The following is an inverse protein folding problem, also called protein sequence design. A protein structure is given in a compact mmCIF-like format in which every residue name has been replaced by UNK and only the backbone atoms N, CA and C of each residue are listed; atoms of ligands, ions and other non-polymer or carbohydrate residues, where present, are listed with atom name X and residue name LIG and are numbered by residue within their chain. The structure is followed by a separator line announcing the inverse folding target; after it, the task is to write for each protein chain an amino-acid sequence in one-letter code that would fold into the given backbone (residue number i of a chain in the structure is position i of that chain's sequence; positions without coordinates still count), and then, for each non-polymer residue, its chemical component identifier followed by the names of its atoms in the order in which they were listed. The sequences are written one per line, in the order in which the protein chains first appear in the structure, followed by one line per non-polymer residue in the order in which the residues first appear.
data_IF_411664224115
#
_entry.id   IF_411664224115
#
_cell.length_a   1.000
_cell.length_b   1.000
_cell.length_c   1.000
_cell.angle_alpha   90.00
_cell.angle_beta   90.00
_cell.angle_gamma   90.00
#
_symmetry.space_group_name_H-M   'P 1'
#
loop_
_entity.id
_entity.type
_entity.pdbx_description
1 polymer ?
#
# COMPACT_ATOMS: atom_id res chain seq x y z
N UNK A 1 60.79 -46.01 2.19
CA UNK A 1 60.86 -45.53 3.28
C UNK A 1 59.27 -44.79 3.27
N UNK A 2 58.71 -44.87 4.52
CA UNK A 2 58.76 -44.78 6.16
C UNK A 2 58.50 -43.76 6.48
N UNK A 3 57.25 -43.94 7.79
CA UNK A 3 56.95 -45.04 8.26
C UNK A 3 55.27 -44.79 8.58
N UNK A 4 54.66 -46.15 9.66
CA UNK A 4 53.60 -45.86 10.09
C UNK A 4 53.87 -45.40 11.56
N UNK A 5 52.77 -45.09 12.37
CA UNK A 5 52.00 -45.52 13.40
C UNK A 5 50.62 -45.43 13.48
N UNK A 6 50.25 -46.49 15.05
CA UNK A 6 48.82 -45.62 15.02
C UNK A 6 48.93 -45.70 16.29
N UNK A 7 47.82 -45.32 17.58
CA UNK A 7 47.83 -45.56 19.18
C UNK A 7 47.75 -43.82 19.77
N UNK A 8 46.61 -43.51 20.33
CA UNK A 8 45.98 -43.97 21.51
C UNK A 8 44.34 -43.00 21.72
N UNK A 9 43.81 -43.24 22.42
CA UNK A 9 42.42 -42.78 23.05
C UNK A 9 42.45 -43.06 24.55
N UNK A 10 42.14 -42.06 25.18
CA UNK A 10 41.59 -41.69 27.43
C UNK A 10 41.29 -41.25 27.16
N UNK A 11 40.26 -41.87 27.82
CA UNK A 11 38.96 -41.52 29.31
C UNK A 11 39.17 -40.13 29.23
N UNK A 12 37.89 -39.69 29.55
CA UNK A 12 36.71 -39.86 31.02
C UNK A 12 35.41 -39.57 30.69
N UNK A 13 34.69 -40.54 31.50
CA UNK A 13 32.47 -39.66 32.13
C UNK A 13 32.08 -38.96 32.14
N UNK A 14 30.79 -38.66 31.56
CA UNK A 14 29.71 -38.75 32.66
C UNK A 14 28.44 -38.75 31.92
N UNK A 15 26.96 -38.34 32.17
CA UNK A 15 26.92 -39.78 32.59
C UNK A 15 24.91 -39.64 32.24
N UNK A 16 23.88 -40.85 31.64
CA UNK A 16 22.73 -40.72 31.54
C UNK A 16 22.02 -42.01 32.12
N UNK A 17 21.10 -42.24 32.69
CA UNK A 17 20.47 -43.06 33.30
C UNK A 17 19.34 -43.35 32.56
N UNK A 18 18.77 -44.68 32.25
CA UNK A 18 17.92 -45.89 32.16
C UNK A 18 17.04 -45.33 33.08
N UNK A 19 15.51 -45.11 32.81
CA UNK A 19 14.06 -45.12 33.37
C UNK A 19 13.21 -45.90 32.57
N UNK A 20 12.46 -46.91 33.03
CA UNK A 20 11.51 -47.87 32.58
C UNK A 20 9.88 -47.53 32.64
N UNK A 21 9.44 -47.40 31.83
CA UNK A 21 7.47 -46.71 31.70
C UNK A 21 7.22 -48.00 32.69
N UNK A 22 6.06 -47.57 32.99
CA UNK A 22 4.43 -48.63 33.50
C UNK A 22 3.62 -48.17 33.67
N UNK A 23 2.85 -48.58 33.61
CA UNK A 23 1.43 -47.99 33.34
C UNK A 23 -0.25 -48.21 34.31
N UNK A 24 -0.73 -46.98 34.51
CA UNK A 24 -1.94 -47.30 34.68
C UNK A 24 -2.77 -46.70 34.68
N UNK A 25 -4.27 -47.21 34.47
CA UNK A 25 -5.81 -46.73 33.78
C UNK A 25 -6.52 -46.44 34.59
N UNK A 26 -7.31 -45.21 34.67
CA UNK A 26 -8.30 -44.70 34.51
C UNK A 26 -9.02 -43.57 34.42
N UNK A 27 -9.91 -43.79 33.71
CA UNK A 27 -11.45 -44.44 32.76
C UNK A 27 -12.90 -44.24 33.48
N UNK A 28 -13.52 -42.81 32.94
CA UNK A 28 -14.52 -43.29 33.01
C UNK A 28 -14.85 -41.81 31.84
N UNK A 29 -16.24 -41.64 31.83
CA UNK A 29 -16.56 -40.35 30.51
C UNK A 29 -18.31 -39.96 31.19
N UNK A 30 -18.87 -39.70 30.36
CA UNK A 30 -19.39 -38.35 30.35
C UNK A 30 -21.15 -38.31 30.32
N UNK A 31 -20.95 -36.83 29.57
CA UNK A 31 -22.80 -35.89 29.25
C UNK A 31 -22.76 -35.05 30.76
N UNK A 32 -23.80 -33.60 30.19
CA UNK A 32 -24.57 -33.10 29.53
C UNK A 32 -24.18 -32.32 28.88
N UNK A 33 -25.00 -32.14 27.64
CA UNK A 33 -26.14 -31.93 27.33
C UNK A 33 -27.22 -30.35 27.17
N UNK A 34 -27.88 -29.76 26.63
CA UNK A 34 -28.87 -28.73 26.22
C UNK A 34 -29.47 -28.32 26.97
N UNK A 35 -29.83 -26.54 26.86
CA UNK A 35 -31.17 -26.60 26.65
C UNK A 35 -31.24 -24.88 26.78
N UNK A 36 -32.27 -24.75 25.90
CA UNK A 36 -32.84 -23.01 25.52
C UNK A 36 -34.35 -23.24 26.30
N UNK A 37 -34.26 -22.08 26.48
CA UNK A 37 -35.84 -20.83 26.32
C UNK A 37 -36.18 -19.60 27.11
N UNK A 38 -36.62 -18.68 26.93
CA UNK A 38 -37.06 -17.44 26.93
C UNK A 38 -37.69 -17.29 28.21
N UNK A 39 -38.26 -16.18 28.55
CA UNK A 39 -39.30 -15.54 29.22
C UNK A 39 -39.08 -13.87 29.22
N UNK A 40 -40.39 -13.23 28.79
CA UNK A 40 -40.80 -12.27 28.64
C UNK A 40 -41.43 -11.12 29.44
N UNK A 41 -40.82 -9.69 29.89
CA UNK A 41 -41.89 -8.90 30.46
C UNK A 41 -42.31 -8.97 31.68
N UNK A 42 -42.77 -8.24 32.19
CA UNK A 42 -43.16 -6.28 31.78
C UNK A 42 -42.54 -5.64 33.04
N UNK A 43 -41.89 -3.97 32.98
CA UNK A 43 -42.69 -2.44 32.74
C UNK A 43 -42.37 -1.68 34.26
N UNK A 44 -42.07 -0.69 34.25
CA UNK A 44 -42.57 0.53 35.08
C UNK A 44 -42.85 0.35 36.43
N UNK A 45 -41.81 1.00 37.59
CA UNK A 45 -41.67 2.41 37.75
C UNK A 45 -40.32 2.80 38.60
N UNK A 46 -39.99 4.47 38.50
CA UNK A 46 -40.74 5.09 39.09
C UNK A 46 -39.99 6.42 39.08
N UNK A 47 -40.83 7.63 38.77
CA UNK A 47 -39.69 8.99 38.50
C UNK A 47 -39.88 9.55 40.07
N UNK A 48 -38.35 9.84 40.86
CA UNK A 48 -38.36 10.11 42.32
C UNK A 48 -38.35 11.79 41.58
N UNK A 49 -39.39 13.10 41.95
CA UNK A 49 -39.30 13.95 41.53
C UNK A 49 -39.23 14.79 43.50
N UNK A 50 -38.46 15.28 44.34
CA UNK A 50 -38.00 15.96 45.58
C UNK A 50 -37.57 17.39 44.85
N UNK A 51 -38.19 18.34 45.76
CA UNK A 51 -38.14 19.83 45.47
C UNK A 51 -37.15 20.52 46.50
N UNK A 52 -36.79 21.13 45.64
CA UNK A 52 -35.23 22.60 45.89
C UNK A 52 -34.64 22.44 47.52
N UNK A 53 -33.91 22.50 47.23
CA UNK A 53 -32.59 23.33 48.12
C UNK A 53 -31.61 24.24 47.14
N UNK A 54 -31.09 25.81 47.34
CA UNK A 54 -30.46 26.29 46.49
C UNK A 54 -29.03 26.39 46.70
N UNK A 55 -28.29 25.45 46.31
CA UNK A 55 -26.69 25.95 46.12
C UNK A 55 -26.40 25.86 44.66
N UNK A 56 -25.49 26.48 44.20
CA UNK A 56 -25.17 26.90 43.23
C UNK A 56 -24.05 25.32 42.86
N UNK A 57 -24.59 24.29 42.23
CA UNK A 57 -23.92 23.52 42.09
C UNK A 57 -22.93 24.11 40.75
N UNK A 58 -21.05 23.79 41.05
CA UNK A 58 -20.51 24.43 40.03
C UNK A 58 -20.12 23.00 38.63
N UNK A 59 -20.67 23.97 37.48
CA UNK A 59 -21.02 23.14 36.63
C UNK A 59 -19.85 22.49 36.73
N UNK A 60 -19.82 21.02 36.78
CA UNK A 60 -18.84 20.34 36.60
C UNK A 60 -18.90 19.50 35.26
N UNK A 61 -18.10 20.26 34.45
CA UNK A 61 -18.04 20.03 32.85
C UNK A 61 -17.16 18.69 32.91
N UNK A 62 -17.48 17.52 32.93
CA UNK A 62 -16.90 16.03 32.93
C UNK A 62 -16.43 16.56 31.22
N UNK A 63 -15.39 17.22 30.81
CA UNK A 63 -14.41 17.08 30.01
C UNK A 63 -14.53 15.17 29.45
N UNK A 64 -15.35 15.11 28.94
CA UNK A 64 -15.94 13.47 28.08
C UNK A 64 -14.56 13.32 26.79
N UNK A 65 -13.60 13.26 27.06
CA UNK A 65 -12.14 13.17 25.91
C UNK A 65 -12.89 12.28 25.18
N UNK A 66 -13.12 12.09 23.93
CA UNK A 66 -13.43 11.57 22.75
C UNK A 66 -11.86 11.06 22.15
N UNK A 67 -11.60 10.01 21.98
CA UNK A 67 -10.63 9.28 21.07
C UNK A 67 -10.58 9.91 20.05
N UNK A 68 -9.53 10.31 19.50
CA UNK A 68 -9.66 10.24 18.08
C UNK A 68 -9.36 9.46 16.95
N UNK A 69 -10.41 8.49 17.07
CA UNK A 69 -10.55 7.77 16.25
C UNK A 69 -11.19 7.79 15.08
N UNK A 70 -10.80 6.86 13.97
CA UNK A 70 -11.08 6.76 12.63
C UNK A 70 -12.56 6.95 12.30
N UNK A 71 -12.99 7.66 11.54
CA UNK A 71 -14.43 7.83 11.23
C UNK A 71 -15.16 8.18 9.76
N UNK A 72 -16.12 7.24 8.92
CA UNK A 72 -16.18 7.78 7.99
C UNK A 72 -16.96 9.19 7.66
N UNK A 73 -16.70 9.69 6.34
CA UNK A 73 -17.49 11.22 6.19
C UNK A 73 -18.35 10.87 5.53
N UNK A 74 -19.33 11.66 5.51
CA UNK A 74 -20.74 11.43 4.58
C UNK A 74 -20.75 11.73 3.74
N UNK A 75 -20.01 13.23 3.02
CA UNK A 75 -20.14 14.13 2.03
C UNK A 75 -19.08 13.11 0.63
N UNK A 76 -18.16 12.75 1.05
CA UNK A 76 -17.21 11.26 0.28
C UNK A 76 -17.15 10.18 0.51
N UNK A 77 -17.71 9.01 -0.06
CA UNK A 77 -17.26 7.33 0.79
C UNK A 77 -16.10 6.77 0.74
N UNK A 78 -15.34 7.49 0.11
CA UNK A 78 -13.83 7.28 0.61
C UNK A 78 -12.78 7.73 1.03
N UNK A 79 -13.42 9.04 1.84
CA UNK A 79 -13.21 9.83 2.88
C UNK A 79 -13.45 9.65 4.24
N UNK A 80 -12.17 9.59 4.81
CA UNK A 80 -12.43 9.38 6.37
C UNK A 80 -11.87 10.77 7.26
N UNK A 81 -12.53 10.91 8.28
CA UNK A 81 -12.23 11.76 9.47
C UNK A 81 -11.58 10.97 10.34
N UNK A 82 -11.37 11.91 11.13
CA UNK A 82 -11.36 11.72 13.08
C UNK A 82 -11.77 12.32 13.81
N UNK A 83 -12.46 11.45 15.02
CA UNK A 83 -13.88 11.80 15.62
C UNK A 83 -13.05 12.77 16.34
N UNK A 84 -13.78 13.84 16.44
CA UNK A 84 -13.27 15.00 17.53
C UNK A 84 -14.31 15.86 17.93
N UNK A 85 -14.22 16.70 19.03
CA UNK A 85 -15.64 17.25 19.21
C UNK A 85 -15.81 18.72 18.00
N UNK A 86 -16.99 19.44 17.58
CA UNK A 86 -17.09 20.49 17.10
C UNK A 86 -16.33 21.59 17.09
N UNK A 87 -16.03 21.64 18.58
CA UNK A 87 -14.55 23.19 18.63
C UNK A 87 -13.60 22.08 18.33
N UNK A 88 -12.96 21.41 18.38
CA UNK A 88 -11.51 20.67 18.12
C UNK A 88 -11.79 20.64 16.60
N UNK A 89 -12.53 20.30 15.97
CA UNK A 89 -12.74 20.31 14.67
C UNK A 89 -12.52 21.78 13.88
N UNK A 90 -13.46 22.35 14.40
CA UNK A 90 -13.39 24.24 13.73
C UNK A 90 -12.39 24.57 14.26
N UNK A 91 -11.25 24.99 15.26
CA UNK A 91 -10.19 24.67 16.22
C UNK A 91 -8.94 24.57 14.94
N UNK A 92 -9.13 23.44 14.94
CA UNK A 92 -8.45 22.77 13.44
C UNK A 92 -8.60 23.36 11.72
N UNK A 93 -9.31 23.74 11.53
CA UNK A 93 -9.89 24.26 10.21
C UNK A 93 -10.28 23.27 9.68
N UNK A 94 -11.04 22.01 10.09
CA UNK A 94 -11.48 20.92 9.80
C UNK A 94 -13.11 20.92 9.47
N UNK A 95 -13.83 20.26 8.36
CA UNK A 95 -15.02 19.97 8.19
C UNK A 95 -15.67 19.17 8.63
N UNK A 96 -16.72 19.31 9.49
CA UNK A 96 -17.44 18.29 10.06
C UNK A 96 -18.34 17.12 9.34
N UNK A 97 -17.96 16.17 8.59
CA UNK A 97 -18.56 15.52 7.99
C UNK A 97 -19.42 14.51 8.75
N UNK A 98 -20.38 14.53 9.41
CA UNK A 98 -21.20 13.64 9.71
C UNK A 98 -20.84 13.27 11.48
N UNK A 99 -21.22 12.24 12.04
CA UNK A 99 -21.37 12.34 13.45
C UNK A 99 -20.42 10.75 13.93
N UNK A 100 -19.93 11.04 15.12
CA UNK A 100 -19.31 9.49 15.28
C UNK A 100 -19.24 9.87 17.31
N UNK A 101 -18.62 8.55 17.78
CA UNK A 101 -18.95 8.57 19.84
C UNK A 101 -20.25 8.63 19.96
N UNK A 102 -20.89 7.93 18.95
CA UNK A 102 -22.44 7.93 19.29
C UNK A 102 -23.57 9.13 19.40
N UNK A 103 -22.70 9.96 18.61
CA UNK A 103 -23.73 11.64 18.78
C UNK A 103 -22.40 12.75 19.43
N UNK A 104 -21.42 12.01 20.24
CA UNK A 104 -20.82 13.04 20.82
C UNK A 104 -20.29 13.92 20.18
N UNK A 105 -19.46 13.29 19.10
CA UNK A 105 -18.09 14.01 18.01
C UNK A 105 -18.82 14.37 16.91
N UNK A 106 -18.15 15.03 15.98
CA UNK A 106 -17.85 15.08 14.97
C UNK A 106 -17.21 14.32 14.28
N UNK A 107 -17.39 13.74 12.83
CA UNK A 107 -16.42 12.94 11.69
C UNK A 107 -15.49 14.26 11.24
N UNK A 108 -14.77 14.75 11.56
CA UNK A 108 -13.52 16.13 11.39
C UNK A 108 -12.92 15.28 9.98
N UNK A 109 -12.70 16.37 9.00
CA UNK A 109 -12.22 15.57 7.98
C UNK A 109 -11.44 17.03 7.52
N UNK A 110 -9.72 17.38 7.22
CA UNK A 110 -8.94 17.98 7.49
C UNK A 110 -8.75 18.29 6.19
N UNK A 111 -8.88 19.44 5.27
CA UNK A 111 -8.66 19.47 3.80
C UNK A 111 -8.04 20.91 3.78
N UNK A 112 -6.83 20.51 2.84
CA UNK A 112 -6.07 21.71 2.66
C UNK A 112 -5.78 21.84 1.01
N UNK A 113 -5.59 22.91 -0.06
CA UNK A 113 -5.54 23.05 -1.01
C UNK A 113 -4.43 24.20 -1.88
N UNK A 114 -4.04 24.39 -2.80
CA UNK A 114 -3.11 24.78 -3.55
C UNK A 114 -2.38 25.98 -2.86
N UNK A 115 -1.43 26.58 -2.34
CA UNK A 115 -0.16 27.19 -1.68
C UNK A 115 -0.76 27.26 -0.19
N UNK A 116 -1.26 26.28 0.33
CA UNK A 116 -1.42 26.69 1.71
C UNK A 116 -0.56 25.32 2.62
N UNK A 117 -0.56 25.92 3.73
CA UNK A 117 0.49 24.60 5.02
C UNK A 117 -0.27 23.74 5.59
N UNK A 118 0.13 22.55 6.25
CA UNK A 118 -0.18 21.89 7.13
C UNK A 118 0.29 21.17 7.76
N UNK A 119 0.28 21.33 9.43
CA UNK A 119 1.34 20.39 10.40
C UNK A 119 0.41 19.08 10.79
N UNK A 120 -1.01 19.22 10.49
CA UNK A 120 -1.83 18.27 11.03
C UNK A 120 -1.71 17.13 9.99
N UNK A 121 -1.78 15.60 10.95
CA UNK A 121 -1.81 14.55 10.37
C UNK A 121 -3.19 14.05 9.99
N UNK A 122 -3.02 13.12 8.49
CA UNK A 122 -4.34 12.55 7.88
C UNK A 122 -4.92 14.07 7.58
N UNK A 123 -4.17 15.25 6.88
CA UNK A 123 -4.69 16.00 5.93
C UNK A 123 -5.38 15.61 4.65
N UNK A 124 -6.29 15.76 4.15
CA UNK A 124 -6.57 16.09 2.60
C UNK A 124 -6.03 16.98 1.94
N UNK A 125 -5.24 16.77 0.70
CA UNK A 125 -4.56 17.37 -0.46
C UNK A 125 -5.51 17.46 -1.55
N UNK A 126 -6.79 18.72 -2.10
CA UNK A 126 -7.50 18.90 -2.98
C UNK A 126 -7.37 19.62 -3.98
N UNK A 127 -7.80 19.80 -4.97
CA UNK A 127 -7.84 20.62 -6.21
C UNK A 127 -8.51 22.05 -5.22
N UNK A 128 -8.63 22.83 -6.31
CA UNK A 128 -9.47 24.18 -5.83
C UNK A 128 -10.92 23.97 -6.11
N UNK A 129 -11.87 24.37 -5.82
CA UNK A 129 -12.78 24.54 -6.02
C UNK A 129 -13.64 25.18 -6.84
N UNK A 130 -12.48 26.27 -7.02
CA UNK A 130 -12.80 27.68 -8.18
C UNK A 130 -12.38 26.81 -9.36
N UNK A 131 -13.27 26.35 -10.16
CA UNK A 131 -12.99 25.57 -11.42
C UNK A 131 -12.05 24.57 -11.79
N UNK A 132 -12.22 23.52 -12.29
CA UNK A 132 -11.22 22.56 -12.65
C UNK A 132 -10.11 22.88 -13.50
N UNK A 133 -10.18 23.99 -13.77
CA UNK A 133 -9.00 24.36 -14.94
C UNK A 133 -7.63 25.28 -13.61
N UNK A 134 -7.33 24.77 -12.35
CA UNK A 134 -6.08 25.25 -11.57
C UNK A 134 -5.04 25.22 -12.65
N UNK A 135 -4.24 25.62 -13.76
CA UNK A 135 -2.96 25.52 -13.80
C UNK A 135 -1.95 25.98 -12.92
N UNK A 136 -0.65 25.33 -13.56
CA UNK A 136 0.65 26.01 -12.47
C UNK A 136 0.47 25.33 -11.21
N UNK A 137 1.57 25.24 -10.45
CA UNK A 137 2.15 24.27 -9.70
C UNK A 137 1.00 24.50 -8.44
N UNK A 138 0.39 23.92 -8.24
CA UNK A 138 -0.84 24.03 -6.85
C UNK A 138 0.35 23.35 -5.66
N UNK A 139 1.13 23.65 -4.76
CA UNK A 139 1.86 22.79 -3.95
C UNK A 139 0.90 23.42 -2.43
N UNK A 140 0.74 21.75 -1.69
CA UNK A 140 0.93 21.63 -0.20
C UNK A 140 1.85 21.77 -0.08
N UNK A 141 2.54 22.27 1.52
CA UNK A 141 4.07 22.61 2.32
C UNK A 141 3.27 21.64 3.49
N UNK A 142 4.04 20.48 3.58
CA UNK A 142 3.64 19.82 4.89
C UNK A 142 4.70 19.78 6.21
N UNK A 143 4.66 20.76 7.28
CA UNK A 143 5.16 20.70 8.13
C UNK A 143 5.47 19.22 9.06
N UNK A 144 6.61 18.61 9.39
CA UNK A 144 6.35 18.01 10.75
C UNK A 144 5.31 18.36 11.78
N UNK A 145 4.67 17.63 12.29
CA UNK A 145 3.91 17.54 13.36
C UNK A 145 4.42 17.32 14.86
N UNK A 146 5.89 16.85 14.86
CA UNK A 146 6.64 16.71 15.59
C UNK A 146 8.14 16.51 15.52
N UNK A 147 9.33 16.36 15.96
CA UNK A 147 10.59 15.90 15.23
C UNK A 147 10.63 13.86 15.28
N UNK A 148 9.56 13.68 15.57
CA UNK A 148 9.90 12.10 15.47
C UNK A 148 9.14 11.61 14.04
N UNK A 149 9.06 12.56 13.16
CA UNK A 149 8.40 12.38 11.87
C UNK A 149 9.62 12.13 11.40
N UNK A 150 9.22 10.22 10.58
CA UNK A 150 10.88 10.18 9.86
C UNK A 150 10.14 9.70 8.14
N UNK A 151 8.79 9.60 8.00
CA UNK A 151 7.93 9.54 6.54
C UNK A 151 7.03 10.10 6.55
N UNK A 152 6.35 10.46 5.10
CA UNK A 152 5.01 10.67 4.66
C UNK A 152 4.48 9.29 4.26
N UNK A 153 2.98 9.15 4.43
CA UNK A 153 2.46 7.95 3.14
C UNK A 153 1.32 9.41 2.62
N UNK A 154 1.55 9.36 1.16
CA UNK A 154 0.37 9.70 0.44
C UNK A 154 -0.43 8.16 -0.25
N UNK A 155 -1.59 8.58 0.24
CA UNK A 155 -2.63 7.72 -0.32
C UNK A 155 -3.59 8.71 -1.31
N UNK A 156 -4.13 8.23 -2.52
CA UNK A 156 -3.94 8.41 -4.09
C UNK A 156 -5.58 8.22 -4.00
N UNK A 157 -6.69 9.07 -3.01
CA UNK A 157 -7.97 8.64 -2.84
C UNK A 157 -8.80 8.52 -4.06
N UNK A 158 -8.40 9.93 -4.82
CA UNK A 158 -8.41 10.26 -6.35
C UNK A 158 -6.82 10.67 -6.85
N UNK A 159 -6.33 10.49 -7.99
CA UNK A 159 -5.38 10.80 -8.77
C UNK A 159 -5.78 10.42 -10.51
N UNK A 160 -6.62 11.54 -10.76
CA UNK A 160 -6.59 11.60 -12.20
C UNK A 160 -5.85 12.78 -13.32
N UNK A 161 -4.76 12.73 -13.64
CA UNK A 161 -3.90 13.69 -14.30
C UNK A 161 -4.17 13.36 -16.25
N UNK A 162 -3.09 14.15 -17.24
CA UNK A 162 -3.19 14.45 -18.04
C UNK A 162 -1.92 13.07 -18.17
N UNK A 163 -2.13 12.05 -19.35
CA UNK A 163 -1.56 10.90 -19.32
C UNK A 163 0.35 11.16 -19.92
N UNK A 164 0.76 10.64 -20.24
CA UNK A 164 2.26 10.52 -20.29
C UNK A 164 2.09 10.94 -21.86
N UNK A 165 2.89 12.06 -22.17
CA UNK A 165 3.58 11.16 -23.71
C UNK A 165 3.96 10.14 -24.53
N UNK A 166 4.01 9.91 -25.86
CA UNK A 166 4.17 8.37 -26.57
C UNK A 166 5.26 8.00 -26.05
N UNK A 167 6.74 9.17 -25.36
CA UNK A 167 7.80 7.77 -25.00
C UNK A 167 7.46 8.08 -23.19
N UNK A 168 6.38 8.19 -22.63
CA UNK A 168 6.32 7.71 -21.43
C UNK A 168 6.73 8.98 -20.70
N UNK A 169 7.00 9.90 -20.81
CA UNK A 169 7.01 11.22 -20.30
C UNK A 169 5.92 11.96 -19.85
N UNK A 170 5.83 12.45 -18.31
CA UNK A 170 4.71 13.79 -17.67
C UNK A 170 5.11 14.58 -17.95
N UNK A 171 4.66 15.48 -19.19
CA UNK A 171 5.16 16.50 -20.06
C UNK A 171 4.10 17.44 -19.40
N UNK A 172 2.54 17.25 -19.33
CA UNK A 172 1.27 18.26 -19.76
C UNK A 172 1.03 18.65 -17.97
N UNK A 173 0.60 17.52 -17.39
CA UNK A 173 0.28 17.67 -16.02
C UNK A 173 1.00 16.51 -15.10
N UNK A 174 1.62 16.54 -13.75
CA UNK A 174 2.23 15.92 -12.94
C UNK A 174 2.27 16.16 -11.56
N UNK A 175 2.45 14.89 -10.74
CA UNK A 175 2.27 14.94 -9.40
C UNK A 175 4.05 14.81 -8.93
N UNK A 176 4.35 15.67 -8.64
CA UNK A 176 6.02 15.61 -7.32
C UNK A 176 5.94 15.66 -5.83
N UNK A 177 7.25 15.16 -5.16
CA UNK A 177 7.08 15.24 -4.02
C UNK A 177 8.82 15.79 -4.04
N UNK A 178 8.76 16.49 -3.06
CA UNK A 178 10.57 16.91 -2.69
C UNK A 178 10.82 17.61 -1.14
N UNK A 179 11.65 17.74 -0.49
CA UNK A 179 11.93 17.94 0.51
C UNK A 179 12.61 16.53 1.77
N UNK A 180 12.14 15.35 1.10
CA UNK A 180 12.76 14.06 1.60
C UNK A 180 14.05 13.76 1.41
N UNK A 181 14.53 12.84 1.88
CA UNK A 181 15.95 12.20 1.71
C UNK A 181 16.25 10.99 0.64
N UNK A 182 14.84 10.34 0.13
CA UNK A 182 14.73 9.59 -1.07
C UNK A 182 14.33 10.23 -2.05
N UNK A 183 14.89 9.60 -3.48
CA UNK A 183 14.19 10.29 -4.80
C UNK A 183 12.68 9.79 -4.58
N UNK A 184 11.63 10.51 -5.67
CA UNK A 184 10.68 10.22 -6.13
C UNK A 184 10.01 10.45 -7.12
N UNK A 185 9.67 9.35 -8.14
CA UNK A 185 9.23 9.63 -9.48
C UNK A 185 8.15 10.88 -9.67
N UNK A 186 8.50 11.30 -11.04
CA UNK A 186 7.27 11.85 -11.15
C UNK A 186 6.14 11.25 -11.82
N UNK A 187 4.81 12.08 -11.38
CA UNK A 187 3.67 10.42 -11.36
C UNK A 187 2.75 11.52 -12.58
N UNK A 188 2.28 11.31 -13.54
CA UNK A 188 1.06 11.77 -14.53
C UNK A 188 0.07 10.17 -14.34
N UNK A 189 -1.33 10.69 -15.22
CA UNK A 189 -2.10 9.52 -15.83
C UNK A 189 -2.84 9.30 -14.10
N UNK A 190 -3.33 7.80 -14.58
CA UNK A 190 -4.50 7.41 -13.56
C UNK A 190 -3.82 6.62 -12.69
N UNK A 191 -3.78 7.34 -11.14
CA UNK A 191 -2.95 6.78 -9.93
C UNK A 191 -4.44 6.54 -8.99
N UNK A 192 -5.49 6.70 -9.15
CA UNK A 192 -6.38 6.20 -8.28
C UNK A 192 -6.63 4.96 -7.50
N UNK A 193 -6.61 4.96 -6.12
CA UNK A 193 -6.44 3.66 -5.34
C UNK A 193 -5.29 3.40 -4.71
N UNK A 194 -4.03 3.94 -5.80
CA UNK A 194 -2.75 3.73 -5.29
C UNK A 194 -2.36 4.38 -3.98
N UNK A 195 -0.63 4.35 -3.88
CA UNK A 195 -0.67 4.38 -2.26
C UNK A 195 1.14 5.38 -3.03
N UNK A 196 1.37 5.98 -2.25
CA UNK A 196 3.57 5.80 -2.08
C UNK A 196 3.73 6.30 -0.35
N UNK A 197 4.92 6.10 -0.23
CA UNK A 197 5.84 6.15 1.12
C UNK A 197 7.30 7.36 0.61
N UNK A 198 7.45 8.41 1.48
CA UNK A 198 8.59 9.35 1.31
C UNK A 198 8.93 9.11 2.79
N UNK A 199 10.64 9.11 2.24
CA UNK A 199 11.59 8.84 3.59
C UNK A 199 11.95 10.18 3.78
N UNK A 200 11.84 10.65 5.24
CA UNK A 200 12.26 12.17 5.40
C UNK A 200 13.75 11.58 6.47
N UNK A 201 15.02 12.62 6.14
CA UNK A 201 15.42 13.11 7.80
C UNK A 201 14.45 14.10 8.81
N UNK A 202 14.10 12.99 10.19
CA UNK A 202 13.39 14.26 11.17
C UNK A 202 14.25 15.52 11.86
N UNK A 203 15.05 15.69 10.82
CA UNK A 203 15.56 16.89 11.14
C UNK A 203 15.51 18.07 9.77
N UNK A 204 15.42 17.11 8.75
CA UNK A 204 15.12 18.15 7.41
C UNK A 204 14.29 19.29 7.49
N UNK A 205 14.35 19.75 6.12
CA UNK A 205 12.78 20.67 6.16
C UNK A 205 11.24 20.49 5.46
N UNK A 206 10.22 21.58 5.41
CA UNK A 206 9.34 20.78 5.24
C UNK A 206 8.98 20.20 3.94
N UNK A 207 8.14 19.34 3.88
CA UNK A 207 8.39 18.68 2.64
C UNK A 207 6.90 19.27 1.53
N UNK A 208 7.36 18.83 0.47
CA UNK A 208 6.23 19.38 -0.29
C UNK A 208 5.48 18.71 -1.44
N UNK A 209 4.31 18.56 -1.88
CA UNK A 209 3.55 17.68 -2.91
C UNK A 209 3.37 18.74 -3.42
N UNK A 210 3.24 18.72 -5.02
CA UNK A 210 2.85 19.90 -5.84
C UNK A 210 2.69 19.06 -7.07
N UNK A 211 0.73 19.39 -7.27
CA UNK A 211 0.03 19.20 -8.70
C UNK A 211 0.61 20.26 -9.37
N UNK A 212 1.20 20.38 -10.20
CA UNK A 212 1.51 21.16 -11.70
C UNK A 212 1.02 21.00 -12.87
N UNK A 213 0.61 21.79 -13.32
CA UNK A 213 -0.69 21.30 -14.73
C UNK A 213 -0.91 22.54 -15.74
N UNK A 214 0.01 22.14 -16.62
CA UNK A 214 -0.18 22.83 -17.97
C UNK A 214 -1.04 23.39 -18.95
N UNK A 215 -1.79 22.23 -19.04
CA UNK A 215 -3.27 22.07 -20.06
C UNK A 215 -4.58 21.91 -19.41
N UNK A 216 -5.13 23.20 -19.68
CA UNK A 216 -6.84 23.02 -19.38
C UNK A 216 -7.44 21.61 -20.30
N UNK A 217 -7.83 20.41 -19.68
CA UNK A 217 -7.53 19.64 -20.28
C UNK A 217 -9.56 18.97 -20.44
N UNK A 218 -10.22 18.53 -21.60
CA UNK A 218 -11.40 18.73 -21.82
C UNK A 218 -12.14 17.43 -20.83
N UNK A 219 -11.39 16.69 -20.14
CA UNK A 219 -11.94 15.60 -18.77
C UNK A 219 -11.74 16.18 -17.64
N UNK A 220 -12.23 15.82 -16.65
CA UNK A 220 -12.58 16.16 -15.11
C UNK A 220 -11.41 15.43 -14.61
N UNK A 221 -9.99 15.37 -15.21
CA UNK A 221 -8.58 15.79 -14.15
C UNK A 221 -9.07 15.71 -12.95
N UNK A 222 -9.01 15.48 -11.73
CA UNK A 222 -9.16 15.38 -10.23
C UNK A 222 -7.93 14.85 -8.99
N UNK A 223 -7.79 15.56 -8.19
CA UNK A 223 -6.75 14.98 -7.32
C UNK A 223 -8.11 14.93 -5.99
N UNK A 224 -7.20 13.78 -4.97
CA UNK A 224 -7.68 14.41 -3.70
C UNK A 224 -6.72 13.23 -2.83
N UNK A 225 -5.45 13.60 -2.36
CA UNK A 225 -4.20 13.07 -1.55
C UNK A 225 -4.34 13.28 0.10
N UNK A 226 -4.88 12.08 0.19
CA UNK A 226 -4.65 11.38 1.77
C UNK A 226 -3.01 11.84 2.32
N UNK A 227 -2.65 13.06 3.37
CA UNK A 227 -1.35 13.10 3.42
C UNK A 227 -1.30 12.19 4.57
N UNK A 228 -0.17 11.39 5.26
CA UNK A 228 -0.17 10.48 6.29
C UNK A 228 1.41 10.86 6.81
N UNK A 229 1.34 11.68 8.06
CA UNK A 229 2.69 11.47 8.32
C UNK A 229 3.16 10.28 9.51
N UNK A 230 3.90 9.92 9.03
CA UNK A 230 3.84 8.38 10.31
C UNK A 230 6.01 8.64 10.64
N UNK A 231 5.61 8.48 11.92
CA UNK A 231 6.76 8.03 13.15
C UNK A 231 7.83 7.13 12.95
N UNK A 232 9.31 7.73 13.72
CA UNK A 232 10.15 6.95 13.33
C UNK A 232 9.91 6.00 14.02
N UNK A 233 9.32 5.32 15.04
CA UNK A 233 9.04 4.22 15.72
C UNK A 233 7.56 3.45 15.34
N UNK A 234 6.98 4.16 14.41
CA UNK A 234 5.52 3.42 14.28
C UNK A 234 6.26 1.76 13.12
N UNK A 235 5.03 1.06 13.75
CA UNK A 235 4.52 -0.21 13.44
C UNK A 235 4.17 -0.09 11.91
N UNK A 236 3.66 1.48 11.30
CA UNK A 236 2.94 1.21 9.91
C UNK A 236 4.14 2.13 8.78
N UNK A 237 5.01 2.13 9.31
CA UNK A 237 6.38 2.79 8.73
C UNK A 237 6.79 1.71 7.93
N UNK A 238 7.13 2.04 6.51
CA UNK A 238 7.73 1.17 5.09
C UNK A 238 9.40 1.30 5.67
N UNK A 239 10.11 -0.01 4.86
CA UNK A 239 11.15 -0.07 5.48
C UNK A 239 12.04 1.07 4.32
N UNK A 240 13.14 1.54 4.79
CA UNK A 240 13.50 2.51 4.13
C UNK A 240 13.60 2.34 2.22
N UNK A 241 13.41 3.20 1.38
CA UNK A 241 13.61 2.78 -0.04
C UNK A 241 12.31 2.30 -0.64
N UNK A 242 11.45 1.79 0.31
CA UNK A 242 10.33 1.34 -0.45
C UNK A 242 9.01 2.36 -0.90
N UNK A 243 8.78 2.59 -2.05
CA UNK A 243 7.91 3.89 -2.66
C UNK A 243 7.06 3.06 -2.46
N UNK A 244 6.22 1.96 -2.33
CA UNK A 244 5.05 1.10 -2.42
C UNK A 244 5.00 0.38 -1.42
N UNK A 245 4.53 0.35 -0.07
CA UNK A 245 4.20 -0.85 0.64
C UNK A 245 3.13 -1.59 1.32
N UNK A 246 2.98 -2.90 1.35
CA UNK A 246 1.77 -4.27 1.37
C UNK A 246 1.98 -4.60 2.68
N UNK A 247 1.04 -4.81 3.57
CA UNK A 247 0.58 -5.47 4.35
C UNK A 247 0.24 -6.72 4.45
N UNK A 248 -0.35 -6.98 3.50
CA UNK A 248 -1.59 -8.22 3.33
C UNK A 248 -0.59 -9.37 2.88
N UNK A 249 -1.27 -10.76 3.68
CA UNK A 249 -0.77 -11.72 3.09
C UNK A 249 -1.15 -12.15 1.03
N UNK A 250 -1.82 -11.59 0.89
CA UNK A 250 -2.58 -11.45 -0.85
C UNK A 250 -2.79 -10.06 -0.83
N UNK A 251 -2.63 -9.75 -2.19
CA UNK A 251 -3.20 -8.01 -2.62
C UNK A 251 -2.64 -8.26 -4.09
N UNK A 252 -3.05 -7.31 -4.68
CA UNK A 252 -2.39 -6.80 -6.18
C UNK A 252 -1.61 -5.45 -6.29
N UNK A 253 -0.59 -5.64 -6.48
CA UNK A 253 0.64 -4.28 -7.03
C UNK A 253 0.62 -3.68 -8.16
N UNK A 254 0.17 -2.80 -8.47
CA UNK A 254 0.18 -1.75 -9.88
C UNK A 254 1.51 -1.18 -10.16
N UNK A 255 1.64 -0.75 -11.60
CA UNK A 255 2.87 -0.02 -11.56
C UNK A 255 1.38 1.43 -11.99
N UNK A 256 2.74 2.70 -11.48
CA UNK A 256 1.90 3.89 -11.43
C UNK A 256 0.88 4.31 -12.87
N UNK A 257 0.30 4.41 -13.56
CA UNK A 257 -0.46 4.82 -14.36
C UNK A 257 -1.27 3.67 -14.92
N UNK A 258 -1.36 2.33 -14.00
CA UNK A 258 -1.18 1.24 -14.72
C UNK A 258 -2.96 1.34 -15.07
N UNK A 259 -3.61 0.74 -16.09
CA UNK A 259 -5.28 0.47 -16.62
C UNK A 259 -4.75 -0.56 -18.00
N UNK A 260 -5.91 -1.53 -17.81
CA UNK A 260 -5.80 -3.02 -18.07
C UNK A 260 -7.08 -2.77 -18.96
N UNK A 261 -7.00 -1.78 -19.77
CA UNK A 261 -7.82 -1.17 -20.76
C UNK A 261 -7.56 -1.76 -22.38
N UNK A 262 -8.69 -2.83 -22.87
CA UNK A 262 -8.32 -3.05 -24.07
C UNK A 262 -8.80 -1.77 -25.58
N UNK A 263 -9.05 -0.31 -24.89
CA UNK A 263 -8.90 0.68 -25.44
C UNK A 263 -7.98 0.94 -26.28
N UNK A 264 -7.85 0.90 -27.65
CA UNK A 264 -6.83 1.55 -28.70
C UNK A 264 -6.72 2.82 -28.60
N UNK A 265 -5.98 3.13 -27.53
CA UNK A 265 -5.45 4.46 -26.79
C UNK A 265 -4.06 4.51 -27.72
N UNK A 266 -3.63 5.48 -28.55
CA UNK A 266 -2.40 5.17 -29.19
C UNK A 266 -0.95 5.64 -28.34
N UNK A 267 -1.01 6.12 -27.23
CA UNK A 267 -0.29 6.45 -26.09
C UNK A 267 0.02 5.24 -25.36
N UNK A 268 1.18 5.02 -24.58
CA UNK A 268 1.51 4.34 -23.60
C UNK A 268 0.57 4.71 -22.15
N UNK A 269 0.60 3.62 -21.37
CA UNK A 269 0.66 4.04 -20.58
C UNK A 269 1.61 3.63 -19.15
N UNK A 270 2.79 2.92 -19.55
CA UNK A 270 4.06 2.85 -18.74
C UNK A 270 4.49 4.39 -18.52
N UNK A 271 5.28 4.18 -17.41
CA UNK A 271 6.17 5.99 -16.69
C UNK A 271 7.64 5.37 -17.57
N UNK A 272 8.19 6.43 -18.46
CA UNK A 272 9.52 6.11 -18.07
C UNK A 272 10.23 7.13 -17.10
N UNK A 273 11.35 6.45 -16.95
CA UNK A 273 12.65 6.70 -15.84
C UNK A 273 11.93 6.77 -14.38
N UNK A 274 11.35 5.34 -14.30
CA UNK A 274 10.82 4.73 -13.21
C UNK A 274 12.05 3.74 -12.43
N UNK A 275 12.42 3.59 -11.67
CA UNK A 275 13.45 3.06 -10.45
C UNK A 275 12.72 3.14 -9.52
N UNK A 276 12.09 2.21 -8.89
CA UNK A 276 11.65 2.03 -7.28
C UNK A 276 11.44 0.83 -7.03
N UNK A 277 11.36 0.39 -5.41
CA UNK A 277 10.93 -0.88 -4.66
C UNK A 277 9.64 -0.69 -3.92
N UNK A 278 9.27 -1.76 -4.55
CA UNK A 278 7.72 -2.22 -3.84
C UNK A 278 8.07 -3.59 -2.92
N UNK A 279 7.41 -2.97 -1.77
CA UNK A 279 7.75 -4.11 -0.50
C UNK A 279 6.82 -4.85 0.06
N UNK A 280 6.74 -5.92 0.62
CA UNK A 280 5.68 -6.65 0.76
C UNK A 280 6.02 -7.09 2.40
N UNK A 281 5.28 -6.47 3.33
CA UNK A 281 5.64 -7.31 4.83
C UNK A 281 5.18 -8.76 4.85
N UNK A 282 6.03 -9.55 4.93
CA UNK A 282 6.26 -10.69 5.40
C UNK A 282 5.41 -10.98 6.75
N UNK A 283 4.21 -11.85 6.63
CA UNK A 283 3.78 -12.47 7.86
C UNK A 283 4.42 -13.62 8.44
N UNK A 284 3.67 -12.84 9.53
CA UNK A 284 4.28 -14.16 10.54
C UNK A 284 4.03 -15.69 10.37
N UNK A 285 5.11 -16.54 10.82
CA UNK A 285 5.08 -17.82 10.17
C UNK A 285 5.37 -18.13 8.10
N UNK A 286 4.93 -17.05 7.80
CA UNK A 286 5.43 -17.04 6.23
C UNK A 286 6.64 -17.07 5.57
N UNK A 287 7.13 -17.66 4.72
CA UNK A 287 7.98 -18.17 4.05
C UNK A 287 8.70 -17.70 2.72
N UNK A 288 7.62 -17.84 2.00
CA UNK A 288 7.53 -17.69 0.74
C UNK A 288 6.67 -16.93 0.19
N UNK A 289 6.65 -16.36 -1.44
CA UNK A 289 5.71 -15.30 -2.30
C UNK A 289 5.76 -15.62 -3.54
N UNK A 290 4.70 -16.21 -3.93
CA UNK A 290 3.89 -16.42 -5.47
C UNK A 290 3.69 -15.11 -6.24
N UNK A 291 4.15 -14.96 -7.21
CA UNK A 291 3.81 -13.67 -7.90
C UNK A 291 3.37 -14.41 -9.22
N UNK A 292 1.47 -13.64 -10.00
CA UNK A 292 0.88 -13.58 -11.20
C UNK A 292 0.69 -12.42 -11.75
N UNK A 293 0.39 -12.26 -12.62
CA UNK A 293 0.00 -11.10 -13.79
C UNK A 293 -1.85 -11.18 -13.51
N UNK A 294 -2.18 -10.56 -13.60
CA UNK A 294 -4.19 -9.92 -13.29
C UNK A 294 -4.55 -9.53 -14.55
N UNK A 295 -5.14 -10.69 -15.05
CA UNK A 295 -5.56 -10.60 -16.34
C UNK A 295 -7.23 -10.40 -16.21
N UNK A 296 -7.86 -10.10 -14.84
CA UNK A 296 -9.43 -10.00 -14.75
C UNK A 296 -10.07 -9.09 -15.63
N UNK A 297 -9.46 -8.15 -16.02
CA UNK A 297 -10.16 -7.13 -16.90
C UNK A 297 -9.86 -6.91 -18.09
N UNK A 298 -8.96 -7.74 -18.79
CA UNK A 298 -8.05 -7.33 -20.03
C UNK A 298 -6.94 -7.96 -19.88
N UNK A 299 -6.53 -8.29 -21.34
CA UNK A 299 -4.99 -8.75 -21.65
C UNK A 299 -3.87 -7.72 -21.42
N UNK A 300 -3.75 -7.03 -20.75
CA UNK A 300 -2.60 -6.24 -20.58
C UNK A 300 -2.13 -6.13 -19.02
N UNK A 301 -2.67 -7.03 -18.32
CA UNK A 301 -1.84 -7.56 -17.25
C UNK A 301 -0.78 -7.16 -16.99
N UNK A 302 0.06 -7.63 -18.04
CA UNK A 302 1.88 -7.34 -17.94
C UNK A 302 1.83 -7.37 -18.87
N UNK A 303 2.13 -6.00 -19.48
CA UNK A 303 2.88 -5.15 -21.05
C UNK A 303 3.89 -4.13 -20.54
N UNK A 304 4.84 -5.06 -20.50
CA UNK A 304 6.14 -4.25 -20.04
C UNK A 304 7.63 -3.88 -21.04
N UNK A 305 7.00 -4.58 -22.09
CA UNK A 305 8.61 -3.98 -23.34
C UNK A 305 8.03 -5.29 -24.26
N UNK A 306 8.50 -4.35 -25.26
CA UNK A 306 8.18 -5.09 -26.95
C UNK A 306 6.53 -4.41 -27.64
N UNK A 307 6.71 -4.43 -28.63
CA UNK A 307 5.28 -3.77 -29.29
C UNK A 307 4.43 -3.79 -28.79
N UNK A 308 3.39 -4.23 -28.05
CA UNK A 308 2.27 -4.06 -27.10
C UNK A 308 0.96 -3.54 -28.77
N UNK A 309 1.06 -2.43 -29.73
CA UNK A 309 0.24 -1.95 -30.27
C UNK A 309 0.51 -2.74 -31.54
N UNK A 310 1.61 -3.97 -31.97
CA UNK A 310 1.61 -4.46 -33.29
C UNK A 310 1.55 -5.87 -33.32
N UNK A 311 1.87 -6.32 -31.93
CA UNK A 311 1.54 -7.82 -31.19
C UNK A 311 -0.05 -8.35 -31.86
N UNK A 312 -0.10 -9.53 -32.20
CA UNK A 312 -1.44 -10.00 -32.55
C UNK A 312 -2.24 -10.55 -31.12
N UNK A 313 -3.33 -9.42 -30.94
CA UNK A 313 -4.09 -9.28 -29.48
C UNK A 313 -4.43 -11.03 -28.59
N UNK A 314 -3.83 -11.91 -29.33
CA UNK A 314 -4.21 -13.32 -28.85
C UNK A 314 -3.13 -13.49 -27.80
N UNK A 315 -1.57 -13.22 -28.20
CA UNK A 315 -1.08 -13.05 -27.61
C UNK A 315 -0.16 -12.31 -26.57
N UNK A 316 -0.44 -10.97 -26.51
CA UNK A 316 -1.09 -10.60 -25.43
C UNK A 316 -1.27 -11.10 -24.01
N UNK A 317 0.07 -10.98 -23.12
CA UNK A 317 -0.78 -11.76 -21.85
C UNK A 317 -0.64 -13.16 -21.86
N UNK A 318 0.03 -13.98 -22.62
CA UNK A 318 0.23 -15.03 -22.91
C UNK A 318 1.71 -15.33 -21.71
N UNK A 319 1.87 -16.60 -21.05
CA UNK A 319 3.48 -16.65 -21.18
C UNK A 319 4.66 -16.70 -22.30
N UNK A 320 3.69 -17.08 -23.70
CA UNK A 320 4.60 -17.08 -24.71
C UNK A 320 5.69 -16.08 -24.78
N UNK A 321 5.00 -14.65 -24.79
CA UNK A 321 4.99 -13.05 -24.46
C UNK A 321 6.10 -12.99 -23.57
N UNK A 322 6.09 -13.54 -22.61
CA UNK A 322 6.76 -13.55 -20.99
C UNK A 322 8.35 -13.16 -21.62
N UNK A 323 9.25 -12.57 -21.49
CA UNK A 323 10.84 -12.76 -21.43
C UNK A 323 11.32 -12.49 -20.19
N UNK A 324 12.53 -13.00 -20.02
CA UNK A 324 13.35 -13.07 -18.73
C UNK A 324 14.98 -13.36 -18.57
N UNK A 325 15.53 -12.63 -17.61
CA UNK A 325 17.07 -12.48 -17.67
C UNK A 325 17.69 -11.51 -18.13
N UNK A 326 18.83 -11.65 -19.35
CA UNK A 326 19.54 -10.89 -19.82
C UNK A 326 18.59 -10.09 -21.06
N UNK A 327 17.41 -10.75 -21.60
CA UNK A 327 16.39 -10.56 -22.55
C UNK A 327 15.54 -9.12 -21.85
N UNK A 328 16.05 -9.28 -20.27
CA UNK A 328 15.38 -7.64 -20.27
C UNK A 328 16.06 -6.92 -19.44
N UNK A 329 16.59 -6.02 -20.47
CA UNK A 329 17.33 -5.02 -20.82
C UNK A 329 16.69 -3.35 -20.67
N UNK A 330 16.57 -3.10 -21.05
CA UNK A 330 15.52 -1.96 -20.94
C UNK A 330 14.66 -1.58 -19.69
N UNK A 331 12.93 -2.51 -19.98
CA UNK A 331 12.11 -2.30 -18.98
C UNK A 331 11.93 -3.59 -18.31
N UNK A 332 11.77 -3.96 -16.96
CA UNK A 332 11.57 -4.86 -15.78
C UNK A 332 11.13 -4.45 -14.77
N UNK A 333 10.65 -5.73 -13.99
CA UNK A 333 10.74 -6.15 -12.85
C UNK A 333 11.63 -7.29 -12.04
N UNK A 334 12.01 -7.00 -11.26
CA UNK A 334 12.77 -7.39 -10.37
C UNK A 334 12.17 -8.28 -9.30
N UNK A 335 12.06 -9.59 -9.44
CA UNK A 335 11.50 -10.72 -8.44
C UNK A 335 13.17 -11.63 -7.71
N UNK A 336 13.57 -11.09 -6.35
CA UNK A 336 14.51 -11.61 -6.57
C UNK A 336 14.69 -13.40 -6.21
N UNK A 337 15.89 -13.79 -6.47
CA UNK A 337 15.84 -15.56 -6.16
C UNK A 337 14.72 -16.07 -6.85
N UNK A 338 14.18 -15.82 -7.94
CA UNK A 338 12.78 -15.84 -8.65
C UNK A 338 12.93 -17.67 -9.36
N UNK A 339 11.70 -18.41 -8.97
CA UNK A 339 11.50 -19.43 -9.54
C UNK A 339 10.73 -19.58 -10.22
N UNK A 340 10.44 -19.63 -11.74
CA UNK A 340 8.94 -19.72 -12.61
C UNK A 340 9.09 -20.71 -13.33
N UNK A 341 7.62 -20.58 -13.76
CA UNK A 341 7.49 -21.43 -14.70
C UNK A 341 6.56 -21.10 -15.71
N UNK A 342 6.56 -21.48 -16.89
CA UNK A 342 5.80 -20.83 -18.41
C UNK A 342 5.55 -21.81 -19.73
N UNK A 343 4.65 -21.68 -20.74
CA UNK A 343 4.32 -22.47 -21.39
C UNK A 343 5.96 -22.78 -22.40
N UNK A 344 6.44 -21.86 -22.61
CA UNK A 344 7.85 -21.58 -23.33
C UNK A 344 8.69 -22.76 -23.11
N UNK A 345 8.66 -22.84 -21.54
CA UNK A 345 9.50 -23.89 -20.83
C UNK A 345 8.84 -25.06 -20.09
N UNK A 346 7.64 -25.29 -21.15
CA UNK A 346 6.89 -26.76 -20.46
C UNK A 346 6.60 -26.77 -19.40
N UNK A 347 6.36 -25.88 -18.07
CA UNK A 347 6.02 -25.83 -17.12
C UNK A 347 7.06 -25.92 -16.35
N UNK A 348 8.41 -26.17 -16.11
CA UNK A 348 9.35 -26.69 -15.77
C UNK A 348 10.04 -25.49 -14.88
N UNK A 349 10.56 -25.99 -13.43
CA UNK A 349 10.91 -25.01 -12.75
C UNK A 349 12.48 -23.93 -13.32
N UNK A 350 12.17 -23.15 -14.26
CA UNK A 350 13.47 -22.64 -14.17
C UNK A 350 13.64 -21.09 -13.34
N UNK A 351 14.88 -20.75 -13.15
CA UNK A 351 15.29 -19.39 -12.39
C UNK A 351 15.32 -18.16 -13.23
N UNK A 352 15.18 -17.00 -12.82
CA UNK A 352 15.43 -15.47 -12.78
C UNK A 352 15.07 -14.66 -11.89
N UNK A 353 15.97 -13.46 -11.89
CA UNK A 353 15.58 -12.16 -11.20
C UNK A 353 14.65 -11.24 -12.17
N UNK A 354 14.74 -11.32 -13.74
CA UNK A 354 14.17 -10.19 -14.05
C UNK A 354 13.52 -10.52 -15.22
N UNK A 355 11.84 -10.22 -15.05
CA UNK A 355 10.49 -10.44 -15.94
C UNK A 355 9.93 -9.35 -16.63
N UNK A 356 9.76 -9.36 -18.18
CA UNK A 356 9.62 -8.33 -19.04
C UNK A 356 8.63 -9.23 -20.27
N UNK A 357 8.59 -8.11 -20.94
CA UNK A 357 7.84 -8.40 -22.27
C UNK A 357 6.24 -8.16 -22.37
N UNK A 358 5.81 -8.85 -23.41
CA UNK A 358 4.28 -8.83 -23.61
C UNK A 358 3.09 -9.89 -22.83
N UNK A 359 3.87 -10.10 -21.59
CA UNK A 359 3.20 -11.22 -20.43
C UNK A 359 4.36 -11.73 -20.16
N UNK A 360 3.58 -12.35 -18.60
CA UNK A 360 4.33 -12.84 -17.38
C UNK A 360 4.10 -14.11 -17.19
N UNK A 361 5.09 -15.12 -16.54
CA UNK A 361 5.31 -16.44 -16.59
C UNK A 361 4.21 -16.77 -15.88
N UNK A 362 3.90 -18.06 -15.83
CA UNK A 362 2.45 -18.36 -15.16
C UNK A 362 1.75 -18.32 -14.14
N UNK A 363 3.73 -18.62 -13.24
CA UNK A 363 3.60 -18.21 -11.83
C UNK A 363 5.48 -18.06 -12.06
N UNK A 364 5.87 -17.18 -10.63
CA UNK A 364 6.90 -16.96 -10.20
C UNK A 364 6.76 -16.73 -8.97
N UNK A 365 7.95 -17.43 -8.05
CA UNK A 365 7.92 -17.78 -6.93
C UNK A 365 9.40 -17.48 -5.96
N UNK A 366 9.62 -17.04 -5.01
CA UNK A 366 10.89 -16.86 -4.31
C UNK A 366 10.30 -17.09 -2.85
N UNK A 367 11.32 -17.15 -2.47
CA UNK A 367 11.65 -18.00 -0.57
C UNK A 367 12.98 -16.84 -0.32
N UNK A 368 13.46 -15.87 -0.88
CA UNK A 368 14.22 -14.33 -0.88
C UNK A 368 13.65 -13.38 0.11
N UNK A 369 14.02 -13.07 1.66
CA UNK A 369 13.81 -11.99 2.26
C UNK A 369 14.81 -11.12 2.43
N UNK A 370 14.08 -9.79 2.37
CA UNK A 370 12.51 -9.63 2.88
C UNK A 370 11.80 -9.75 1.33
N UNK A 371 10.32 -9.68 0.83
CA UNK A 371 9.61 -9.95 0.09
C UNK A 371 9.80 -8.43 -0.85
N UNK A 372 10.60 -8.23 -1.75
CA UNK A 372 10.40 -7.05 -2.63
C UNK A 372 9.74 -7.43 -4.32
N UNK A 373 9.60 -6.52 -4.76
CA UNK A 373 9.48 -6.53 -6.22
C UNK A 373 9.86 -4.96 -6.38
N UNK A 374 11.04 -5.04 -7.26
CA UNK A 374 11.90 -3.77 -7.95
C UNK A 374 11.17 -3.24 -9.41
N UNK A 375 10.96 -1.72 -9.62
CA UNK A 375 10.66 -1.59 -10.88
C UNK A 375 11.70 -0.61 -11.81
N UNK A 376 12.25 -1.08 -12.89
CA UNK A 376 13.41 -0.39 -13.75
C UNK A 376 12.59 -0.43 -14.93
N UNK A 377 12.28 1.08 -14.94
CA UNK A 377 12.01 1.40 -16.48
C UNK A 377 12.73 2.58 -17.29
N UNK A 378 13.57 2.46 -18.10
CA UNK A 378 14.74 3.53 -18.77
C UNK A 378 14.64 4.71 -19.42
N UNK A 379 15.20 5.31 -20.51
CA UNK A 379 14.69 7.16 -20.22
C UNK A 379 13.59 7.23 -21.14
N UNK A 380 13.22 6.21 -22.32
CA UNK A 380 12.25 6.72 -23.19
C UNK A 380 11.43 4.91 -23.85
N UNK A 381 10.11 5.40 -23.81
CA UNK A 381 9.48 4.14 -24.30
C UNK A 381 9.12 4.32 -26.29
N UNK A 382 10.03 4.33 -26.61
CA UNK A 382 9.83 4.32 -27.92
C UNK A 382 10.24 3.63 -28.79
N UNK A 383 10.66 2.58 -28.16
CA UNK A 383 10.57 0.86 -28.77
C UNK A 383 9.50 0.14 -28.18
N UNK A 384 8.87 0.58 -26.98
CA UNK A 384 7.94 -0.09 -26.48
C UNK A 384 6.31 -0.03 -26.31
N UNK A 385 6.27 0.84 -27.47
CA UNK A 385 4.78 0.90 -27.67
C UNK A 385 3.23 0.12 -27.75
N UNK A 386 2.79 1.29 -26.72
CA UNK A 386 1.44 1.11 -26.47
C UNK A 386 1.25 0.19 -25.11
N UNK A 387 3.03 -0.10 -24.52
CA UNK A 387 2.51 -0.91 -22.81
C UNK A 387 1.89 -0.24 -22.08
N UNK A 388 1.74 -0.99 -21.35
CA UNK A 388 0.32 -0.45 -20.37
C UNK A 388 0.93 -0.74 -18.01
N UNK A 389 2.34 -0.97 -18.64
CA UNK A 389 3.04 -1.34 -17.03
C UNK A 389 2.41 -2.52 -16.78
N UNK A 390 2.64 -3.27 -15.62
CA UNK A 390 1.89 -3.89 -14.84
C UNK A 390 0.78 -4.13 -13.73
N UNK A 391 -0.06 -4.98 -13.45
CA UNK A 391 -1.18 -5.61 -12.58
C UNK A 391 -0.48 -6.90 -11.82
N UNK A 392 0.51 -6.94 -11.32
CA UNK A 392 1.34 -8.24 -10.12
C UNK A 392 0.23 -8.78 -9.28
N UNK A 393 -0.17 -9.91 -9.23
CA UNK A 393 -0.94 -10.36 -7.72
C UNK A 393 -0.36 -11.03 -6.83
N UNK A 394 0.29 -10.83 -6.20
CA UNK A 394 0.84 -12.00 -5.04
C UNK A 394 0.56 -11.97 -3.89
N UNK A 395 0.95 -13.59 -3.44
CA UNK A 395 0.39 -14.03 -2.44
C UNK A 395 1.35 -14.88 -1.34
N UNK A 396 1.35 -14.50 -0.24
CA UNK A 396 2.64 -15.55 0.62
C UNK A 396 1.97 -16.39 1.17
N UNK A 397 3.42 -17.07 1.20
CA UNK A 397 2.47 -18.89 1.26
C UNK A 397 3.99 -19.39 2.57
N UNK A 398 3.02 -20.43 3.47
CA UNK A 398 3.97 -20.87 4.90
C UNK A 398 5.07 -22.01 4.56
N UNK A 399 4.63 -22.30 3.19
CA UNK A 399 5.92 -23.80 2.46
C UNK A 399 7.08 -23.07 2.57
N UNK A 400 8.21 -23.29 3.85
CA UNK A 400 9.49 -22.71 3.76
C UNK A 400 10.24 -23.73 2.99
N UNK A 401 9.85 -25.43 3.19
CA UNK A 401 11.03 -26.16 2.59
C UNK A 401 10.79 -25.84 0.65
#
# INVERSE_FOLDING_TARGET
MGNAWRVWSVWVWVWVVVGVALSAHLHLQPEQQQQQQQLEKPDNTSLHTETSENVRDERVFIMLAISPDKCNSKDIATTFGTCLTSSDCKQRGGLSSGTCAKGLGVCCVITRSCNSATSLNNTYFTQPTATNNALGACTLTINRMNSNICQVRLDFINLELSQPDFDGVCQDDFLTITGGVSPAPMLCGLNTGQHMYYDLDPKGGAVKVTVDRSIAASLALTWTIKVSQISCDSKFRAPVGCLQYFTDTTNTVNSFNFANTNVFINNTRQLANMDYGVCIKRADNYCGISWQANYVQGRYGFTVTDVANATATNLIGTSYTSSTGDMCATDFVIIPGGVYKSDTNNNVPAKSDRYCGLGFPNIVTTKTQPFMLYVTNDQDEALDLGNRGFSLTYRQTTVCT
#
